data_IF_136851560075
#
_entry.id   IF_136851560075
#
_cell.length_a   1.000
_cell.length_b   1.000
_cell.length_c   1.000
_cell.angle_alpha   90.00
_cell.angle_beta   90.00
_cell.angle_gamma   90.00
#
_symmetry.space_group_name_H-M   'P 1'
#
loop_
_entity.id
_entity.type
_entity.pdbx_description
1 polymer ?
#
# COMPACT_ATOMS: atom_id res chain seq x y z
N UNK A 1 22.78 -26.18 13.16
CA UNK A 1 22.19 -25.90 14.39
C UNK A 1 21.31 -25.06 14.30
N UNK A 2 19.96 -25.57 14.09
CA UNK A 2 18.66 -24.19 13.75
C UNK A 2 18.16 -24.07 15.22
N UNK A 3 18.47 -22.74 15.39
CA UNK A 3 17.69 -21.94 16.45
C UNK A 3 16.05 -21.58 16.21
N UNK A 4 15.51 -22.47 16.96
CA UNK A 4 14.07 -22.70 16.50
C UNK A 4 13.71 -21.46 17.83
N UNK A 5 13.32 -20.44 17.29
CA UNK A 5 12.76 -19.39 18.32
C UNK A 5 11.86 -20.32 19.22
N UNK A 6 11.43 -20.14 20.95
CA UNK A 6 10.04 -20.78 21.87
C UNK A 6 8.91 -19.85 20.97
N UNK A 7 7.83 -19.98 21.27
CA UNK A 7 6.44 -20.00 21.37
C UNK A 7 6.27 -18.60 22.28
N UNK A 8 6.77 -18.99 23.50
CA UNK A 8 6.94 -17.95 24.29
C UNK A 8 7.65 -16.37 23.64
N UNK A 9 9.07 -16.70 23.08
CA UNK A 9 9.60 -15.85 22.26
C UNK A 9 8.89 -15.15 21.45
N UNK A 10 8.13 -15.82 20.18
CA UNK A 10 7.06 -16.02 19.17
C UNK A 10 6.36 -14.82 19.19
N UNK A 11 5.39 -15.34 20.74
CA UNK A 11 4.47 -14.26 21.09
C UNK A 11 4.84 -13.02 21.74
N UNK A 12 6.22 -12.74 22.25
CA UNK A 12 6.68 -11.36 22.66
C UNK A 12 6.94 -11.27 21.68
N UNK A 13 7.91 -11.82 20.28
CA UNK A 13 8.00 -10.73 19.05
C UNK A 13 6.96 -10.38 18.15
N UNK A 14 5.71 -10.74 18.64
CA UNK A 14 4.27 -10.81 18.09
C UNK A 14 3.34 -9.64 18.76
N UNK A 15 3.54 -9.59 20.10
CA UNK A 15 3.41 -8.62 21.25
C UNK A 15 4.06 -7.27 21.05
N UNK A 16 4.90 -7.24 20.23
CA UNK A 16 6.29 -6.09 20.15
C UNK A 16 6.06 -5.52 18.75
N UNK A 17 5.81 -6.18 18.05
CA UNK A 17 5.69 -5.87 16.73
C UNK A 17 4.18 -5.83 16.20
N UNK A 18 3.08 -6.31 17.09
CA UNK A 18 1.99 -6.01 16.86
C UNK A 18 1.99 -7.12 15.21
N UNK A 19 0.29 -7.05 14.79
CA UNK A 19 0.01 -8.06 13.47
C UNK A 19 1.13 -6.99 12.43
N UNK A 20 2.10 -6.18 12.53
CA UNK A 20 2.54 -5.50 11.46
C UNK A 20 3.42 -6.91 10.69
N UNK A 21 3.15 -6.81 9.46
CA UNK A 21 4.25 -7.35 8.36
C UNK A 21 4.76 -6.92 7.51
N UNK A 22 6.06 -7.08 6.61
CA UNK A 22 6.91 -6.80 5.66
C UNK A 22 6.89 -7.73 4.88
N UNK A 23 6.14 -8.13 4.05
CA UNK A 23 6.52 -9.27 2.78
C UNK A 23 8.30 -8.62 1.63
N UNK A 24 8.48 -9.81 1.75
CA UNK A 24 9.86 -10.29 0.54
C UNK A 24 9.21 -9.49 -0.60
N UNK A 25 10.72 -8.85 -0.81
CA UNK A 25 10.95 -8.37 -2.64
C UNK A 25 10.23 -9.18 -3.58
N UNK A 26 9.59 -8.41 -4.62
CA UNK A 26 9.09 -8.23 -5.86
C UNK A 26 10.19 -8.61 -6.80
N UNK A 27 10.12 -9.80 -7.46
CA UNK A 27 11.03 -9.47 -8.86
C UNK A 27 10.79 -8.63 -9.82
N UNK A 28 11.99 -8.01 -10.40
CA UNK A 28 11.51 -7.00 -11.12
C UNK A 28 10.92 -7.07 -12.68
N UNK A 29 11.09 -8.07 -12.96
CA UNK A 29 10.23 -9.01 -14.33
C UNK A 29 8.50 -8.34 -14.13
N UNK A 30 7.83 -8.82 -12.94
CA UNK A 30 6.84 -8.64 -12.18
C UNK A 30 6.19 -7.04 -12.13
N UNK A 31 7.34 -6.29 -12.12
CA UNK A 31 7.13 -4.81 -12.17
C UNK A 31 7.23 -4.23 -12.63
N UNK A 32 7.12 -4.29 -14.33
CA UNK A 32 7.78 -3.83 -15.43
C UNK A 32 6.43 -2.19 -15.62
N UNK A 33 5.43 -2.57 -15.69
CA UNK A 33 4.02 -1.37 -15.69
C UNK A 33 3.92 -0.80 -14.63
N UNK A 34 4.52 -0.91 -13.59
CA UNK A 34 4.54 -0.43 -12.39
C UNK A 34 5.12 1.12 -13.13
N UNK A 35 4.69 2.50 -11.63
CA UNK A 35 5.36 3.74 -11.82
C UNK A 35 6.84 3.41 -11.24
N UNK A 36 7.76 4.23 -11.36
CA UNK A 36 9.13 4.14 -11.08
C UNK A 36 9.45 4.15 -9.63
N UNK A 37 8.46 4.55 -9.20
CA UNK A 37 8.52 4.87 -7.40
C UNK A 37 7.86 3.50 -6.64
N UNK A 38 6.73 3.24 -7.28
CA UNK A 38 6.14 1.91 -6.68
C UNK A 38 6.95 0.73 -6.94
N UNK A 39 7.54 0.97 -7.83
CA UNK A 39 8.70 -0.47 -8.34
C UNK A 39 9.76 -0.33 -7.46
N UNK A 40 11.08 0.91 -7.25
CA UNK A 40 11.57 1.03 -7.00
C UNK A 40 11.47 0.74 -5.17
N UNK A 41 9.95 0.74 -4.70
CA UNK A 41 9.89 0.67 -3.61
C UNK A 41 9.59 -1.21 -2.98
N UNK A 42 9.11 -1.62 -4.17
CA UNK A 42 8.29 -3.56 -4.38
C UNK A 42 9.52 -4.04 -4.36
N UNK A 43 10.07 -3.44 -4.66
CA UNK A 43 12.32 -4.38 -5.25
C UNK A 43 12.82 -4.22 -3.79
N UNK A 44 12.29 -3.53 -2.76
CA UNK A 44 13.06 -3.30 -1.66
C UNK A 44 11.79 -4.28 -0.15
N UNK A 45 10.41 -3.64 -0.65
CA UNK A 45 9.20 -4.42 0.14
C UNK A 45 8.27 -4.58 -0.59
N UNK A 46 7.70 -5.89 -0.60
CA UNK A 46 6.95 -6.45 -1.78
C UNK A 46 5.48 -6.53 -1.08
N UNK A 47 5.12 -5.99 0.15
CA UNK A 47 3.66 -5.36 0.93
C UNK A 47 4.19 -5.40 2.37
N UNK A 48 3.01 -4.53 2.79
CA UNK A 48 2.92 -3.86 3.98
C UNK A 48 1.83 -4.20 4.79
N UNK A 49 1.55 -4.74 5.43
CA UNK A 49 0.50 -4.54 6.61
C UNK A 49 1.22 -3.75 8.02
N UNK A 50 0.18 -3.01 8.47
CA UNK A 50 0.40 -2.27 9.85
C UNK A 50 -1.14 -1.60 10.11
N UNK A 51 -1.39 -3.09 10.74
CA UNK A 51 -3.03 -2.70 11.40
C UNK A 51 -2.93 -2.11 13.18
N UNK A 52 -1.71 -2.01 12.85
CA UNK A 52 -1.82 -1.13 14.43
C UNK A 52 -2.10 0.58 14.25
N UNK A 53 -1.61 1.01 12.91
CA UNK A 53 -1.25 2.40 12.29
C UNK A 53 -2.74 3.40 12.40
N UNK A 54 -3.35 4.03 13.08
CA UNK A 54 -4.75 4.67 12.54
C UNK A 54 -5.59 3.55 12.65
N UNK A 55 -6.20 3.65 11.61
CA UNK A 55 -7.20 2.49 11.25
C UNK A 55 -7.02 1.33 10.70
N UNK A 56 -5.29 1.20 10.40
CA UNK A 56 -5.14 0.18 9.42
C UNK A 56 -4.51 0.53 8.47
N UNK A 57 -3.11 -0.02 8.03
CA UNK A 57 -2.66 0.12 6.53
C UNK A 57 -2.09 -0.91 6.31
N UNK A 58 -2.50 -1.04 4.84
CA UNK A 58 -1.79 -1.81 3.76
C UNK A 58 -1.32 -1.07 2.77
N UNK A 59 -0.37 -1.84 2.01
CA UNK A 59 0.35 -1.85 1.16
C UNK A 59 0.41 -3.29 0.19
N UNK A 60 -0.91 -3.36 -0.49
CA UNK A 60 -0.65 -4.55 -1.41
C UNK A 60 0.19 -5.11 -1.99
N UNK A 61 0.63 -6.27 -1.89
CA UNK A 61 1.46 -7.16 -3.44
C UNK A 61 1.22 -6.56 -4.68
N UNK A 62 1.63 -6.08 -5.24
CA UNK A 62 1.68 -6.02 -7.19
C UNK A 62 0.71 -6.79 -7.33
N UNK A 63 -0.06 -6.72 -8.70
CA UNK A 63 -1.08 -7.71 -8.97
C UNK A 63 -0.06 -8.77 -10.11
N UNK A 64 -0.07 -9.68 -10.15
CA UNK A 64 0.86 -10.49 -10.84
C UNK A 64 0.40 -9.97 -12.51
N UNK A 65 1.22 -10.17 -13.36
CA UNK A 65 1.20 -9.49 -15.07
C UNK A 65 -0.25 -9.80 -15.34
N UNK A 66 -0.66 -9.08 -16.22
CA UNK A 66 -2.09 -9.71 -16.86
C UNK A 66 -3.28 -9.66 -16.30
N UNK A 67 -3.06 -10.14 -14.60
CA UNK A 67 -4.36 -9.83 -13.64
C UNK A 67 -4.80 -8.61 -13.30
N UNK A 68 -6.26 -8.49 -13.56
CA UNK A 68 -6.96 -7.25 -13.05
C UNK A 68 -7.55 -7.96 -11.44
N UNK A 69 -7.26 -6.83 -10.62
CA UNK A 69 -7.56 -7.03 -9.37
C UNK A 69 -8.89 -6.24 -8.75
N UNK A 70 -9.64 -5.96 -9.67
CA UNK A 70 -10.99 -5.12 -10.13
C UNK A 70 -10.83 -3.68 -9.47
N UNK A 71 -9.72 -3.36 -9.23
CA UNK A 71 -9.41 -1.76 -8.86
C UNK A 71 -9.20 -0.91 -9.55
N UNK A 72 -10.07 0.32 -9.72
CA UNK A 72 -9.89 1.43 -10.10
C UNK A 72 -8.29 2.00 -11.22
N UNK A 73 -8.18 2.05 -12.48
CA UNK A 73 -7.61 2.47 -13.05
C UNK A 73 -7.02 3.78 -13.14
N UNK A 74 -8.01 4.88 -13.50
CA UNK A 74 -8.36 5.82 -13.89
C UNK A 74 -9.25 6.72 -13.14
N UNK A 75 -8.72 8.00 -12.86
CA UNK A 75 -10.13 8.97 -12.22
C UNK A 75 -10.97 9.45 -13.61
N UNK A 76 -12.49 9.83 -13.38
CA UNK A 76 -13.29 10.50 -14.40
C UNK A 76 -13.00 11.47 -14.88
N UNK A 77 -12.15 12.15 -14.46
CA UNK A 77 -11.28 13.40 -15.26
C UNK A 77 -10.23 12.66 -16.44
N UNK A 78 -9.83 11.26 -16.31
CA UNK A 78 -9.24 10.98 -17.40
C UNK A 78 -7.29 10.75 -16.71
N UNK A 79 -7.35 11.16 -15.53
CA UNK A 79 -6.04 10.88 -14.53
C UNK A 79 -6.04 9.46 -14.73
N UNK A 80 -4.51 8.81 -15.04
CA UNK A 80 -4.05 7.21 -14.62
C UNK A 80 -4.00 7.46 -13.22
N UNK A 81 -4.12 6.27 -13.00
CA UNK A 81 -3.67 5.97 -11.15
C UNK A 81 -3.34 4.54 -11.57
N UNK A 82 -2.59 4.27 -9.95
CA UNK A 82 -1.88 3.23 -9.84
C UNK A 82 -2.51 2.90 -8.10
N UNK A 83 -3.58 1.58 -7.96
CA UNK A 83 -3.92 1.63 -6.77
C UNK A 83 -2.57 0.76 -5.57
N UNK A 84 -2.33 0.92 -4.92
CA UNK A 84 -1.35 -0.08 -4.10
C UNK A 84 -1.82 -0.21 -3.16
N UNK A 85 -2.79 0.07 -2.26
CA UNK A 85 -2.96 0.05 -0.82
C UNK A 85 -4.85 0.49 -0.29
N UNK A 86 -4.26 0.17 1.06
CA UNK A 86 -6.09 0.56 1.53
C UNK A 86 -5.71 0.53 3.00
N UNK A 87 -6.88 1.41 3.61
CA UNK A 87 -6.84 1.83 5.21
C UNK A 87 -7.55 0.93 6.41
N UNK A 88 -8.07 -0.20 5.06
CA UNK A 88 -9.02 -1.24 6.25
C UNK A 88 -10.52 -0.63 6.49
N UNK A 89 -10.59 0.83 6.26
CA UNK A 89 -12.06 1.14 6.28
C UNK A 89 -12.72 1.76 5.04
N UNK A 90 -12.06 1.02 4.05
CA UNK A 90 -12.63 1.11 2.83
C UNK A 90 -12.43 1.84 1.77
N UNK A 91 -11.36 3.16 2.18
CA UNK A 91 -10.50 3.63 1.43
C UNK A 91 -9.19 3.08 0.69
N UNK A 92 -8.95 3.55 -0.59
CA UNK A 92 -7.77 3.13 -1.14
C UNK A 92 -7.03 4.27 -1.35
N UNK A 93 -5.64 3.47 -1.29
CA UNK A 93 -4.55 4.66 -1.99
C UNK A 93 -4.02 4.59 -3.30
N UNK A 94 -4.28 5.64 -4.04
CA UNK A 94 -3.46 5.27 -5.32
C UNK A 94 -2.11 6.22 -5.68
N UNK A 95 -1.42 6.01 -6.61
CA UNK A 95 -0.92 6.77 -7.12
C UNK A 95 -1.12 8.03 -8.76
N UNK A 96 -1.20 8.65 -8.81
CA UNK A 96 -1.88 9.54 -9.82
C UNK A 96 -0.33 10.77 -10.09
N UNK A 97 0.37 10.23 -11.16
CA UNK A 97 1.70 10.55 -11.31
C UNK A 97 2.66 11.06 -10.46
N UNK A 98 3.19 11.72 -9.72
CA UNK A 98 3.86 11.05 -8.52
C UNK A 98 3.41 11.50 -7.26
N UNK A 99 2.29 12.32 -7.20
CA UNK A 99 1.06 12.49 -5.78
C UNK A 99 0.35 10.87 -5.49
N UNK A 100 0.30 10.85 -3.96
CA UNK A 100 -0.63 10.05 -3.29
C UNK A 100 -1.99 10.39 -3.36
N UNK A 101 -2.91 9.70 -3.40
CA UNK A 101 -4.00 9.81 -3.35
C UNK A 101 -5.10 8.82 -2.64
N UNK A 102 -5.67 9.38 -1.64
CA UNK A 102 -6.77 8.60 -1.15
C UNK A 102 -8.13 8.95 -1.85
N UNK A 103 -8.68 7.90 -2.20
CA UNK A 103 -10.01 7.51 -2.49
C UNK A 103 -10.73 7.23 -1.62
N UNK A 104 -11.12 7.56 -1.23
CA UNK A 104 -13.00 7.58 -0.45
C UNK A 104 -13.97 8.38 -0.64
N UNK A 105 -15.22 7.73 -0.29
CA UNK A 105 -16.82 7.78 -0.78
C UNK A 105 -17.20 8.80 -2.24
N UNK A 106 -16.21 8.30 -2.67
CA UNK A 106 -16.60 8.27 -4.85
C UNK A 106 -17.00 7.13 -4.95
N UNK A 107 -17.52 7.13 -6.24
CA UNK A 107 -18.43 5.85 -7.37
C UNK A 107 -16.86 4.95 -8.31
N UNK A 108 -17.36 4.32 -7.69
CA UNK A 108 -16.11 3.24 -9.27
C UNK A 108 -17.24 2.42 -9.93
N UNK A 109 -16.97 2.76 -10.98
CA UNK A 109 -17.69 1.85 -12.18
C UNK A 109 -16.68 1.67 -13.61
N UNK A 110 -16.45 0.32 -13.88
CA UNK A 110 -16.21 -0.14 -14.72
C UNK A 110 -14.56 0.10 -14.54
N UNK A 111 -13.75 0.21 -13.29
CA UNK A 111 -12.25 0.62 -13.41
C UNK A 111 -12.23 2.02 -13.27
N UNK A 112 -13.13 3.18 -13.20
CA UNK A 112 -13.34 4.39 -13.23
C UNK A 112 -13.96 4.94 -12.17
N UNK A 113 -12.79 5.73 -11.35
CA UNK A 113 -12.97 6.37 -10.28
C UNK A 113 -13.29 8.03 -9.90
N UNK A 114 -14.48 8.26 -9.69
CA UNK A 114 -15.21 9.55 -9.24
C UNK A 114 -13.94 9.98 -8.68
N UNK A 115 -13.50 11.44 -9.57
CA UNK A 115 -12.42 12.39 -9.39
C UNK A 115 -12.96 13.16 -7.62
N UNK A 116 -13.96 13.31 -7.55
CA UNK A 116 -14.56 14.20 -6.26
C UNK A 116 -14.60 13.60 -5.21
N UNK A 117 -14.14 12.18 -5.22
CA UNK A 117 -13.81 11.21 -4.16
C UNK A 117 -12.59 11.24 -3.55
N UNK A 118 -11.46 11.90 -4.97
CA UNK A 118 -9.93 11.44 -4.91
C UNK A 118 -9.12 12.43 -3.89
N UNK A 119 -8.49 12.38 -2.99
CA UNK A 119 -7.68 13.60 -1.84
C UNK A 119 -6.30 13.30 -2.19
N UNK A 120 -5.71 14.40 -2.76
CA UNK A 120 -4.28 14.01 -2.55
C UNK A 120 -3.45 14.13 -1.29
N UNK A 121 -3.09 13.39 -0.47
CA UNK A 121 -2.34 13.04 0.36
C UNK A 121 -1.02 13.67 1.09
N UNK A 122 -0.14 13.18 -0.66
CA UNK A 122 1.12 13.67 -0.21
C UNK A 122 1.69 13.91 -1.35
N UNK A 123 2.33 14.41 -1.61
CA UNK A 123 2.74 14.68 -3.12
C UNK A 123 4.14 14.33 -3.89
N UNK A 124 4.32 12.69 -3.37
CA UNK A 124 5.48 11.65 -3.73
C UNK A 124 4.86 10.39 -2.39
N UNK A 125 5.34 9.13 -2.85
CA UNK A 125 5.27 7.78 -2.42
C UNK A 125 6.13 8.18 -1.13
N UNK A 126 7.12 9.02 -1.56
CA UNK A 126 8.37 8.92 -0.14
C UNK A 126 7.62 9.80 1.33
N UNK A 127 7.06 10.46 0.87
CA UNK A 127 6.54 11.77 1.58
C UNK A 127 5.15 11.02 2.74
N UNK A 128 4.87 10.30 1.36
CA UNK A 128 3.52 9.53 2.41
C UNK A 128 4.13 7.95 3.04
N UNK A 129 5.07 7.51 2.66
CA UNK A 129 5.47 6.40 3.35
C UNK A 129 6.23 7.31 5.01
N UNK A 130 6.80 8.44 5.18
CA UNK A 130 6.96 8.90 6.05
C UNK A 130 6.38 9.54 6.47
N UNK A 131 5.07 9.79 6.16
CA UNK A 131 4.00 10.26 6.84
C UNK A 131 3.36 9.11 8.09
N UNK A 132 3.33 7.67 7.26
CA UNK A 132 2.63 6.56 8.03
C UNK A 132 4.12 5.94 9.10
N UNK A 133 5.08 6.49 8.78
CA UNK A 133 6.06 5.65 9.65
C UNK A 133 6.40 6.75 10.98
N UNK A 134 5.57 8.12 10.80
CA UNK A 134 5.44 9.20 11.76
C UNK A 134 4.00 8.60 12.39
N UNK A 135 2.86 8.22 11.93
CA UNK A 135 2.03 7.60 12.40
C UNK A 135 1.89 6.50 13.14
N UNK A 136 3.05 5.38 12.91
CA UNK A 136 3.31 4.21 13.41
C UNK A 136 4.08 4.34 14.60
N UNK A 137 4.85 5.55 15.11
CA UNK A 137 5.65 5.84 16.30
C UNK A 137 4.60 6.65 16.81
N UNK A 138 4.16 6.21 17.94
CA UNK A 138 3.52 6.85 18.66
C UNK A 138 5.09 6.59 19.89
N UNK A 139 4.88 8.04 21.20
CA UNK A 139 6.01 7.89 22.00
C UNK A 139 5.21 6.97 23.14
#
# INVERSE_FOLDING_TARGET
MTSTLSSAEVSRWRAAVGDSRIGEPVAGADLTRLPPDLRAFYQVVGEVSLPDVENGYWIHRPPGPGVDNGQPYVLSDGRPIVVFGSDGGGALFALCGSAVLRLAGGAEVGGVYDEDGATVVAADLREFLALLLRGAGRP
#
